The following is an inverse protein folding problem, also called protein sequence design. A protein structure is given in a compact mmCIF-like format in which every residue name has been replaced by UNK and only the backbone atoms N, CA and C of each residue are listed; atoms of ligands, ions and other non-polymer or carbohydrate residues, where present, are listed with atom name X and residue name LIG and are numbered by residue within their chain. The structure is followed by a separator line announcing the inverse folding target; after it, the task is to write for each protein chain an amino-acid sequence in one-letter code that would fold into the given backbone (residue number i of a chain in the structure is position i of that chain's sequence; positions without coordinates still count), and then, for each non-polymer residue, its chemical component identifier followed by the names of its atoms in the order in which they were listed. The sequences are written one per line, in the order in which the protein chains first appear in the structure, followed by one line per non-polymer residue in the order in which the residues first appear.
data_IF_533845642379
#
_entry.id   IF_533845642379
#
_cell.length_a   1.000
_cell.length_b   1.000
_cell.length_c   1.000
_cell.angle_alpha   90.00
_cell.angle_beta   90.00
_cell.angle_gamma   90.00
#
_symmetry.space_group_name_H-M   'P 1'
#
loop_
_entity.id
_entity.type
_entity.pdbx_description
1 polymer ?
#
# COMPACT_ATOMS: atom_id res chain seq x y z
N UNK A 1 -15.25 0.32 -13.96
CA UNK A 1 -15.51 -0.85 -13.18
C UNK A 1 -13.96 -1.20 -12.22
N UNK A 2 -14.77 -0.24 -11.20
CA UNK A 2 -13.00 -0.29 -10.35
C UNK A 2 -12.93 -1.57 -9.85
N UNK A 3 -11.30 -1.57 -10.34
CA UNK A 3 -10.40 -3.36 -10.19
C UNK A 3 -10.66 -3.47 -8.52
N UNK A 4 -10.53 -4.43 -8.09
CA UNK A 4 -10.29 -5.14 -6.75
C UNK A 4 -9.42 -4.33 -5.67
N UNK A 5 -7.99 -4.20 -6.16
CA UNK A 5 -7.04 -3.42 -5.87
C UNK A 5 -7.55 -1.59 -5.07
N UNK A 6 -8.29 -1.17 -6.25
CA UNK A 6 -8.44 -0.29 -5.46
C UNK A 6 -9.78 -0.01 -4.71
N UNK A 7 -10.52 -0.87 -5.21
CA UNK A 7 -11.50 -0.84 -4.21
C UNK A 7 -10.84 -1.05 -2.61
N UNK A 8 -10.21 -1.79 -2.28
CA UNK A 8 -9.16 -2.06 -1.36
C UNK A 8 -8.67 -1.20 -0.90
N UNK A 9 -8.10 -0.01 -1.85
CA UNK A 9 -7.26 1.54 -1.24
C UNK A 9 -8.53 1.97 -0.78
N UNK A 10 -10.17 2.06 -1.11
CA UNK A 10 -10.55 2.81 -1.10
C UNK A 10 -11.04 2.15 0.36
N UNK A 11 -11.13 1.65 0.61
CA UNK A 11 -11.87 0.67 1.74
C UNK A 11 -10.94 1.39 3.33
N UNK A 12 -9.24 1.02 2.72
CA UNK A 12 -8.20 1.46 3.84
C UNK A 12 -8.50 3.10 3.93
N UNK A 13 -8.22 3.37 3.01
CA UNK A 13 -8.14 5.19 3.00
C UNK A 13 -9.72 5.95 4.10
N UNK A 14 -10.72 5.26 3.36
CA UNK A 14 -12.28 5.49 4.38
C UNK A 14 -12.33 5.34 5.99
N UNK A 15 -11.65 4.12 6.08
CA UNK A 15 -11.08 3.46 7.73
C UNK A 15 -10.47 4.10 8.32
N UNK A 16 -9.19 4.82 8.12
CA UNK A 16 -7.67 5.55 8.07
C UNK A 16 -8.46 7.01 8.47
N UNK A 17 -9.37 7.26 7.81
CA UNK A 17 -9.60 8.40 7.66
C UNK A 17 -10.78 9.00 8.93
N UNK A 18 -11.37 8.00 8.85
CA UNK A 18 -12.63 7.60 10.09
C UNK A 18 -11.85 7.61 11.64
N UNK A 19 -10.50 7.18 11.67
CA UNK A 19 -10.12 6.54 12.52
C UNK A 19 -10.58 5.36 13.56
N UNK A 20 -10.47 4.45 12.37
CA UNK A 20 -10.97 3.12 12.57
C UNK A 20 -9.70 2.34 12.65
N UNK A 21 -9.48 1.37 13.88
CA UNK A 21 -8.26 0.40 14.22
C UNK A 21 -8.10 -0.33 12.91
N UNK A 22 -6.79 -1.18 12.37
CA UNK A 22 -6.64 -2.00 11.46
C UNK A 22 -7.04 -3.20 11.80
N UNK A 23 -7.49 -3.66 12.71
CA UNK A 23 -8.79 -5.00 12.95
C UNK A 23 -9.98 -4.79 12.34
N UNK A 24 -10.77 -3.42 12.84
CA UNK A 24 -11.85 -2.68 12.39
C UNK A 24 -12.01 -2.66 10.94
N UNK A 25 -10.80 -2.47 10.03
CA UNK A 25 -10.46 -2.22 8.73
C UNK A 25 -10.63 -3.81 7.94
N UNK A 26 -10.13 -4.45 8.70
CA UNK A 26 -9.47 -5.79 8.37
C UNK A 26 -11.52 -6.76 8.17
N UNK A 27 -12.49 -6.12 9.18
CA UNK A 27 -13.46 -6.82 9.72
C UNK A 27 -14.40 -5.98 8.15
N UNK A 28 -14.32 -4.35 8.27
CA UNK A 28 -14.70 -4.00 7.45
C UNK A 28 -14.91 -4.94 5.85
N UNK A 29 -13.54 -4.71 4.97
CA UNK A 29 -13.28 -5.18 4.15
C UNK A 29 -13.73 -6.59 4.10
N UNK A 30 -13.51 -7.95 4.99
CA UNK A 30 -14.21 -8.97 4.71
C UNK A 30 -15.70 -9.18 4.14
N UNK A 31 -16.41 -8.08 5.18
CA UNK A 31 -17.83 -8.11 4.98
C UNK A 31 -18.24 -7.23 3.78
N UNK A 32 -17.48 -6.39 2.94
CA UNK A 32 -17.73 -5.91 1.65
C UNK A 32 -17.28 -7.40 0.38
N UNK A 33 -16.36 -7.51 0.84
CA UNK A 33 -15.75 -8.94 0.11
C UNK A 33 -16.76 -10.00 0.15
N UNK A 34 -17.63 -10.23 1.42
CA UNK A 34 -19.03 -11.58 1.51
C UNK A 34 -19.62 -11.08 0.64
N UNK A 35 -19.88 -9.81 0.35
CA UNK A 35 -21.57 -8.99 0.24
C UNK A 35 -21.39 -9.20 -1.20
N UNK A 36 -19.92 -8.47 -2.32
CA UNK A 36 -20.20 -8.31 -3.61
C UNK A 36 -18.83 -9.26 -4.38
N UNK A 37 -17.79 -9.35 -3.55
CA UNK A 37 -16.20 -9.50 -3.98
C UNK A 37 -15.61 -8.60 -4.28
N UNK A 38 -16.78 -7.36 -3.52
CA UNK A 38 -16.04 -6.01 -4.30
C UNK A 38 -16.23 -5.63 -5.02
N UNK A 39 -17.40 -6.36 -6.10
CA UNK A 39 -18.02 -5.69 -7.30
C UNK A 39 -19.21 -4.26 -6.79
N UNK A 40 -18.74 -3.42 -7.49
CA UNK A 40 -19.46 -2.00 -7.39
C UNK A 40 -20.85 -2.11 -8.22
N UNK A 41 -21.03 -3.14 -9.10
CA UNK A 41 -21.79 -3.20 -10.25
C UNK A 41 -22.93 -4.23 -9.94
N UNK A 42 -23.43 -5.27 -8.88
CA UNK A 42 -23.80 -6.32 -8.87
C UNK A 42 -25.47 -6.29 -8.09
N UNK A 43 -26.05 -6.49 -8.44
CA UNK A 43 -27.26 -7.08 -8.15
C UNK A 43 -27.70 -8.20 -7.18
N UNK A 44 -28.25 -7.82 -5.81
CA UNK A 44 -28.24 -9.54 -5.50
C UNK A 44 -29.43 -10.09 -6.31
N UNK A 45 -29.91 -11.30 -6.28
CA UNK A 45 -30.40 -11.98 -7.43
C UNK A 45 -31.98 -11.34 -7.22
N UNK A 46 -32.72 -10.79 -6.22
CA UNK A 46 -34.30 -10.18 -6.09
C UNK A 46 -34.16 -8.34 -6.47
N UNK A 47 -33.15 -8.03 -7.06
CA UNK A 47 -32.65 -6.91 -7.31
C UNK A 47 -33.43 -5.64 -6.29
N UNK A 48 -33.07 -5.57 -4.71
CA UNK A 48 -33.38 -5.07 -3.75
C UNK A 48 -32.23 -4.27 -3.32
N UNK A 49 -30.67 -4.62 -3.56
CA UNK A 49 -29.54 -4.25 -2.76
C UNK A 49 -28.38 -4.39 -4.00
N UNK A 50 -27.88 -4.08 -3.78
CA UNK A 50 -26.63 -3.04 -4.76
C UNK A 50 -24.64 -2.89 -4.14
N UNK A 51 -24.15 -3.07 -5.37
CA UNK A 51 -22.98 -2.90 -5.23
C UNK A 51 -22.01 -3.30 -3.79
N UNK A 52 -20.84 -2.66 -3.92
CA UNK A 52 -20.01 -3.43 -2.96
C UNK A 52 -20.11 -4.05 -1.90
N UNK A 53 -21.42 -3.12 -0.90
CA UNK A 53 -21.69 -3.71 0.39
C UNK A 53 -23.41 -3.94 0.77
N UNK A 54 -24.03 -4.47 -0.97
CA UNK A 54 -25.32 -4.79 -1.34
C UNK A 54 -26.10 -3.65 -0.63
N UNK A 55 -25.84 -2.58 -0.90
CA UNK A 55 -27.12 -1.27 -0.32
C UNK A 55 -28.22 -1.47 -1.01
N UNK A 56 -29.37 -1.11 0.31
CA UNK A 56 -30.86 -1.41 0.27
C UNK A 56 -31.15 0.21 -0.69
N UNK A 57 -31.98 0.50 -1.06
CA UNK A 57 -33.17 1.32 -1.54
C UNK A 57 -32.79 2.62 -0.03
N UNK A 58 -32.36 3.04 0.73
CA UNK A 58 -32.13 3.66 2.21
C UNK A 58 -30.86 4.41 1.72
N UNK A 59 -29.85 3.72 1.02
CA UNK A 59 -28.57 4.51 0.72
C UNK A 59 -28.23 5.65 -0.40
N UNK A 60 -28.26 6.84 0.40
CA UNK A 60 -27.71 7.65 -1.13
C UNK A 60 -26.32 7.17 -1.78
N UNK A 61 -26.91 7.97 -3.37
CA UNK A 61 -25.42 7.57 -3.80
C UNK A 61 -25.00 6.29 -4.23
N UNK A 62 -26.05 5.10 -3.69
CA UNK A 62 -25.35 3.75 -4.32
C UNK A 62 -25.12 3.45 -5.50
N UNK A 63 -25.79 4.44 -6.55
CA UNK A 63 -24.94 4.31 -7.80
C UNK A 63 -24.25 4.67 -8.61
N UNK A 64 -23.51 5.69 -7.61
CA UNK A 64 -22.11 6.53 -8.28
C UNK A 64 -20.99 6.26 -7.99
N UNK A 65 -20.85 4.75 -8.30
CA UNK A 65 -19.69 3.60 -7.81
C UNK A 65 -18.87 3.64 -6.20
N UNK A 66 -17.86 2.52 -6.18
CA UNK A 66 -17.31 2.14 -5.39
C UNK A 66 -17.36 3.14 -4.00
N UNK A 67 -16.74 4.25 -4.56
CA UNK A 67 -16.46 4.95 -3.71
C UNK A 67 -17.34 5.66 -2.67
N UNK A 68 -18.54 6.09 -3.59
CA UNK A 68 -19.87 6.24 -2.86
C UNK A 68 -20.11 5.44 -2.30
N UNK A 69 -20.70 4.37 -3.01
CA UNK A 69 -21.13 3.16 -2.00
C UNK A 69 -20.49 2.87 -0.56
N UNK A 70 -18.89 2.82 -0.42
CA UNK A 70 -18.24 2.48 0.81
C UNK A 70 -18.14 3.62 1.96
N UNK A 71 -18.25 4.95 1.24
CA UNK A 71 -18.54 5.94 1.93
C UNK A 71 -19.90 5.86 2.39
N UNK A 72 -21.29 5.40 2.40
CA UNK A 72 -22.22 5.57 2.21
C UNK A 72 -22.33 4.40 3.42
N UNK A 73 -21.74 2.90 3.06
CA UNK A 73 -21.32 1.99 3.98
C UNK A 73 -21.17 2.32 5.58
N UNK A 74 -19.89 2.98 5.44
CA UNK A 74 -19.23 3.17 6.87
C UNK A 74 -19.88 4.54 7.65
N UNK A 75 -20.49 5.51 6.51
CA UNK A 75 -21.43 6.62 7.26
C UNK A 75 -22.19 6.07 8.16
N UNK A 76 -23.25 4.85 7.79
CA UNK A 76 -24.08 4.04 8.34
C UNK A 76 -23.17 3.02 9.35
N UNK A 77 -22.14 2.30 9.73
CA UNK A 77 -21.39 1.79 10.46
C UNK A 77 -20.92 2.86 11.57
N UNK A 78 -20.83 4.19 11.10
CA UNK A 78 -19.81 4.69 12.17
C UNK A 78 -21.40 5.30 13.19
N UNK A 79 -22.83 5.73 13.00
CA UNK A 79 -23.92 5.58 13.64
C UNK A 79 -24.19 4.25 13.98
N UNK A 80 -23.91 3.00 14.23
CA UNK A 80 -23.79 1.83 14.63
C UNK A 80 -22.62 1.19 15.72
N UNK A 81 -21.35 2.12 15.09
CA UNK A 81 -20.59 2.13 16.31
C UNK A 81 -20.90 2.82 17.59
N UNK A 82 -21.39 4.26 17.45
CA UNK A 82 -21.52 5.05 18.49
C UNK A 82 -23.21 4.96 18.82
N UNK A 83 -24.04 3.62 18.74
CA UNK A 83 -24.86 3.78 19.15
C UNK A 83 -25.19 2.88 20.73
N UNK A 84 -26.10 3.59 21.52
CA UNK A 84 -26.34 2.73 22.66
C UNK A 84 -26.43 0.45 21.81
N UNK A 85 -26.01 0.06 22.76
CA UNK A 85 -25.90 -1.08 22.35
C UNK A 85 -24.94 -2.02 21.26
N UNK A 86 -24.14 -0.83 20.93
CA UNK A 86 -22.67 -1.28 19.94
C UNK A 86 -21.84 -2.61 20.35
N UNK A 87 -21.61 -3.37 19.48
CA UNK A 87 -20.67 -4.60 20.47
C UNK A 87 -19.43 -4.06 19.33
N UNK A 88 -18.65 -5.31 19.55
CA UNK A 88 -17.53 -5.40 18.34
C UNK A 88 -17.71 -4.74 17.18
N UNK A 89 -16.60 -4.61 16.33
CA UNK A 89 -16.75 -4.08 15.04
C UNK A 89 -17.49 -5.42 14.16
N UNK A 90 -17.00 -6.42 14.56
CA UNK A 90 -17.71 -7.52 13.56
C UNK A 90 -19.22 -7.85 13.91
N UNK A 91 -19.22 -7.30 14.94
CA UNK A 91 -20.98 -7.56 15.43
C UNK A 91 -21.86 -6.46 15.02
N UNK A 92 -21.07 -5.60 14.68
CA UNK A 92 -21.69 -3.74 14.61
C UNK A 92 -21.79 -4.43 13.03
N UNK A 93 -20.92 -4.59 12.22
CA UNK A 93 -21.29 -4.51 11.02
C UNK A 93 -22.72 -5.78 10.71
N UNK A 94 -22.64 -7.23 11.47
CA UNK A 94 -23.80 -7.97 10.96
C UNK A 94 -24.94 -7.60 11.67
N UNK A 95 -24.96 -6.91 12.60
CA UNK A 95 -25.72 -5.79 13.08
C UNK A 95 -26.58 -4.53 11.95
N UNK A 96 -25.89 -3.75 11.28
CA UNK A 96 -25.67 -3.26 10.37
C UNK A 96 -26.45 -3.68 9.07
N UNK A 97 -25.45 -5.26 8.47
CA UNK A 97 -26.37 -5.65 7.32
C UNK A 97 -27.07 -6.39 7.41
N UNK A 98 -27.65 -6.98 8.93
CA UNK A 98 -29.00 -8.24 8.52
C UNK A 98 -30.14 -7.55 9.55
N UNK A 99 -29.70 -6.61 10.27
CA UNK A 99 -31.03 -6.41 10.99
C UNK A 99 -30.92 -5.34 11.91
N UNK A 100 -30.59 -3.97 11.11
CA UNK A 100 -30.36 -2.37 11.60
C UNK A 100 -30.94 -1.68 12.10
N UNK A 101 -32.71 -2.42 12.08
CA UNK A 101 -33.83 -1.83 13.34
C UNK A 101 -33.48 -2.39 14.49
N UNK A 102 -32.98 -3.44 14.94
CA UNK A 102 -32.68 -4.62 16.01
C UNK A 102 -32.08 -3.44 17.09
N UNK A 103 -32.61 -3.42 18.27
CA UNK A 103 -32.29 -2.71 19.67
C UNK A 103 -30.39 -2.55 19.95
N UNK A 104 -29.87 -3.67 19.67
CA UNK A 104 -28.49 -3.60 19.87
C UNK A 104 -27.71 -5.15 19.01
N UNK A 105 -26.15 -4.51 19.13
CA UNK A 105 -25.24 -5.89 18.20
C UNK A 105 -25.23 -7.42 19.09
N UNK A 106 -25.45 -7.03 19.98
CA UNK A 106 -26.12 -8.48 21.41
C UNK A 106 -27.24 -9.17 21.13
N UNK A 107 -28.10 -8.58 20.58
CA UNK A 107 -29.66 -8.85 20.24
C UNK A 107 -29.98 -10.10 19.21
N UNK A 108 -28.60 -9.00 18.15
CA UNK A 108 -28.32 -9.65 16.87
C UNK A 108 -27.58 -10.92 17.02
N UNK A 109 -26.97 -10.68 18.14
CA UNK A 109 -25.99 -12.21 18.33
C UNK A 109 -26.54 -13.51 18.98
N UNK A 110 -27.95 -12.81 19.74
CA UNK A 110 -28.45 -13.77 20.43
C UNK A 110 -30.27 -14.59 19.86
N UNK A 111 -30.45 -13.59 18.53
CA UNK A 111 -31.42 -14.24 17.86
C UNK A 111 -31.42 -14.08 16.52
N UNK A 112 -30.38 -13.34 15.97
CA UNK A 112 -30.02 -12.87 14.22
C UNK A 112 -29.30 -14.63 13.56
N UNK A 113 -29.05 -14.68 12.86
CA UNK A 113 -28.39 -15.17 11.25
C UNK A 113 -26.81 -15.53 11.57
N UNK A 114 -26.30 -16.04 12.82
CA UNK A 114 -24.91 -15.92 13.45
C UNK A 114 -23.83 -16.98 12.42
N UNK A 115 -24.48 -17.60 11.67
CA UNK A 115 -23.91 -17.85 10.67
C UNK A 115 -23.14 -16.76 9.51
N UNK A 116 -23.59 -15.87 9.78
CA UNK A 116 -22.74 -14.50 8.62
C UNK A 116 -21.66 -14.15 9.29
N UNK A 117 -21.79 -14.09 10.52
CA UNK A 117 -20.45 -14.06 11.28
C UNK A 117 -19.28 -14.77 10.85
N UNK A 118 -19.80 -16.24 10.55
CA UNK A 118 -18.81 -17.07 10.44
C UNK A 118 -18.68 -16.79 8.72
N UNK A 119 -19.00 -16.54 7.89
CA UNK A 119 -19.50 -15.98 6.56
C UNK A 119 -18.35 -15.04 6.30
N UNK A 120 -18.59 -14.13 6.49
CA UNK A 120 -17.53 -12.90 6.57
C UNK A 120 -16.31 -12.89 7.21
N UNK A 121 -15.99 -13.98 8.46
CA UNK A 121 -14.79 -14.05 9.04
C UNK A 121 -14.21 -14.93 7.85
N UNK A 122 -14.92 -16.00 7.30
CA UNK A 122 -14.08 -16.77 6.22
C UNK A 122 -13.11 -15.91 5.52
N UNK A 123 -13.60 -14.66 5.13
CA UNK A 123 -13.06 -13.95 3.98
C UNK A 123 -11.61 -13.10 4.60
N UNK A 124 -11.45 -13.34 5.78
CA UNK A 124 -9.89 -12.44 6.56
C UNK A 124 -8.97 -13.21 5.77
N UNK A 125 -8.43 -14.48 5.19
CA UNK A 125 -7.79 -15.01 4.54
C UNK A 125 -7.64 -14.11 3.22
N UNK A 126 -8.94 -13.66 2.29
CA UNK A 126 -8.98 -13.35 1.27
C UNK A 126 -8.60 -12.07 1.09
N UNK A 127 -8.77 -11.06 1.96
CA UNK A 127 -8.52 -9.71 2.01
C UNK A 127 -7.23 -9.21 2.50
N UNK A 128 -6.68 -10.63 3.90
CA UNK A 128 -5.33 -9.91 4.60
C UNK A 128 -4.62 -9.18 3.82
N UNK A 129 -4.09 -10.17 2.33
CA UNK A 129 -2.81 -9.52 1.64
C UNK A 129 -3.04 -8.15 0.96
N UNK A 130 -4.68 -8.06 0.65
CA UNK A 130 -4.77 -6.35 -0.21
C UNK A 130 -4.68 -4.99 1.77
N UNK A 131 -5.48 -5.87 2.83
CA UNK A 131 -4.75 -4.83 4.22
C UNK A 131 -3.77 -4.65 3.99
N UNK A 132 -2.74 -5.75 4.50
CA UNK A 132 -1.50 -5.71 4.55
C UNK A 132 -0.52 -4.93 3.38
N UNK A 133 -1.49 -4.35 2.06
CA UNK A 133 -0.83 -3.79 1.35
C UNK A 133 -0.84 -2.35 1.82
N UNK A 134 -2.07 -2.04 1.69
CA UNK A 134 -2.07 -0.61 2.32
C UNK A 134 -2.00 0.15 3.51
N UNK A 135 -2.02 -0.75 4.58
CA UNK A 135 -1.98 -0.21 6.13
C UNK A 135 -1.47 -2.08 6.50
N UNK A 136 -0.31 -1.62 6.95
CA UNK A 136 1.20 -2.78 7.54
C UNK A 136 1.02 -2.47 8.83
N UNK A 137 0.69 -3.78 9.20
CA UNK A 137 0.60 -4.37 11.23
C UNK A 137 2.07 -3.35 11.48
N UNK A 138 1.94 -3.03 12.41
CA UNK A 138 2.92 -2.37 13.07
C UNK A 138 3.59 -3.28 13.91
N UNK A 139 5.18 -4.17 13.36
CA UNK A 139 5.84 -4.37 13.89
C UNK A 139 5.94 -6.69 13.00
N UNK A 140 4.90 -6.04 11.46
CA UNK A 140 4.75 -7.48 10.86
C UNK A 140 5.90 -6.92 9.98
N UNK A 141 7.28 -7.92 9.56
CA UNK A 141 7.79 -7.64 8.76
C UNK A 141 7.04 -7.70 7.19
N UNK A 142 7.51 -7.10 6.39
CA UNK A 142 6.94 -6.16 4.95
C UNK A 142 6.80 -7.75 4.23
N UNK A 143 5.39 -8.59 4.01
CA UNK A 143 5.16 -9.39 3.24
C UNK A 143 4.48 -8.11 1.98
N UNK A 144 5.97 -8.15 1.11
CA UNK A 144 5.82 -7.32 -0.06
C UNK A 144 4.57 -7.96 -1.35
N UNK A 145 4.11 -6.68 -1.60
CA UNK A 145 3.54 -7.39 -2.89
C UNK A 145 4.89 -7.72 -3.73
N UNK A 146 4.61 -8.27 -5.11
CA UNK A 146 5.87 -7.74 -6.14
C UNK A 146 6.29 -6.11 -5.28
N UNK A 147 6.90 -5.83 -4.01
CA UNK A 147 7.43 -4.89 -4.31
C UNK A 147 8.12 -5.19 -5.49
N UNK A 148 7.96 -4.35 -6.29
CA UNK A 148 9.03 -4.27 -7.23
C UNK A 148 10.53 -3.79 -6.39
N UNK A 149 11.62 -4.56 -6.07
CA UNK A 149 12.21 -4.08 -5.03
C UNK A 149 13.10 -2.74 -5.30
N UNK A 150 12.97 -2.69 -6.56
CA UNK A 150 13.60 -1.17 -7.25
C UNK A 150 12.30 0.06 -6.69
N UNK A 151 11.33 0.05 -6.51
CA UNK A 151 10.14 0.73 -6.23
C UNK A 151 11.00 2.22 -4.71
N UNK A 152 11.37 3.45 -5.36
CA UNK A 152 11.89 3.96 -4.38
C UNK A 152 10.83 4.29 -3.01
N UNK A 153 11.26 5.00 -1.67
CA UNK A 153 10.78 5.04 -0.81
C UNK A 153 9.96 5.92 -1.10
N UNK A 154 8.22 6.07 -0.87
CA UNK A 154 7.45 6.86 -1.43
C UNK A 154 6.12 6.85 -1.08
N UNK A 155 5.01 7.58 0.03
CA UNK A 155 3.73 7.46 0.53
C UNK A 155 3.04 7.54 -0.94
N UNK A 156 2.08 6.70 -1.09
CA UNK A 156 1.08 6.40 -2.57
C UNK A 156 -0.13 6.74 -1.59
N UNK A 157 -1.32 7.80 -2.31
CA UNK A 157 -2.62 7.45 -2.23
C UNK A 157 -3.53 8.28 -2.65
N UNK A 158 -4.84 7.36 -3.05
CA UNK A 158 -5.71 8.69 -3.90
C UNK A 158 -6.77 9.50 -3.38
N UNK A 159 -6.38 10.69 -4.15
CA UNK A 159 -7.34 11.85 -3.88
C UNK A 159 -8.17 11.85 -5.10
N UNK A 160 -8.82 11.34 -5.34
CA UNK A 160 -9.47 10.75 -6.68
C UNK A 160 -10.76 12.21 -7.07
N UNK A 161 -10.49 13.43 -8.04
CA UNK A 161 -11.79 14.36 -8.42
C UNK A 161 -12.56 14.13 -9.71
N UNK A 162 -13.18 14.93 -9.70
CA UNK A 162 -14.30 14.89 -11.00
C UNK A 162 -13.68 15.55 -12.27
N UNK A 163 -12.32 16.58 -12.10
CA UNK A 163 -11.94 17.07 -12.74
C UNK A 163 -11.03 15.80 -14.06
N UNK A 164 -11.91 15.65 -14.58
CA UNK A 164 -11.25 14.94 -15.42
C UNK A 164 -12.35 14.97 -16.60
N UNK A 165 -12.04 13.95 -18.28
CA UNK A 165 -12.46 13.64 -19.08
C UNK A 165 -12.22 11.71 -19.59
N UNK A 166 -13.11 12.03 -20.49
CA UNK A 166 -12.62 10.16 -20.98
C UNK A 166 -12.15 10.54 -22.31
N UNK A 167 -10.73 10.06 -23.22
CA UNK A 167 -9.88 10.06 -23.70
C UNK A 167 -10.73 10.19 -25.10
N UNK A 168 -11.49 9.56 -25.20
CA UNK A 168 -12.14 9.73 -26.30
C UNK A 168 -11.71 8.39 -27.57
N UNK A 169 -11.03 7.56 -26.64
CA UNK A 169 -9.87 6.64 -27.63
C UNK A 169 -8.62 7.23 -28.03
N UNK A 170 -8.19 8.10 -27.70
CA UNK A 170 -7.02 8.90 -27.96
C UNK A 170 -5.53 8.08 -27.43
N UNK A 171 -5.28 7.58 -28.25
CA UNK A 171 -3.58 7.44 -27.48
C UNK A 171 -3.11 7.79 -26.57
N UNK A 172 -2.74 7.23 -26.04
CA UNK A 172 -1.64 8.15 -24.60
C UNK A 172 -0.15 7.77 -25.39
N UNK A 173 0.67 8.98 -25.50
CA UNK A 173 1.94 9.58 -26.16
C UNK A 173 2.83 9.79 -25.43
N UNK A 174 2.15 10.71 -24.55
CA UNK A 174 2.83 11.82 -23.56
C UNK A 174 2.97 11.21 -21.82
N UNK A 175 3.90 11.99 -21.52
CA UNK A 175 4.33 12.08 -20.13
C UNK A 175 5.14 13.00 -19.35
N UNK A 176 4.02 13.65 -19.07
CA UNK A 176 4.47 15.54 -18.84
C UNK A 176 4.86 15.91 -17.73
N UNK A 177 5.66 16.61 -17.30
CA UNK A 177 6.11 16.96 -15.75
C UNK A 177 5.73 18.43 -15.82
N UNK A 178 5.10 18.77 -14.41
CA UNK A 178 4.81 20.20 -14.68
C UNK A 178 5.11 20.80 -12.96
N UNK A 179 5.68 22.17 -12.80
CA UNK A 179 5.55 22.77 -11.39
C UNK A 179 4.18 23.15 -11.58
N UNK A 180 3.91 23.41 -9.91
CA UNK A 180 2.58 24.20 -9.33
C UNK A 180 2.45 25.84 -9.55
N UNK A 181 3.85 26.53 -9.53
CA UNK A 181 4.47 27.78 -9.86
C UNK A 181 3.54 28.25 -7.93
N UNK A 182 3.34 27.67 -7.35
CA UNK A 182 2.72 27.89 -5.80
C UNK A 182 3.33 26.99 -4.44
N UNK A 183 3.05 26.83 -3.57
CA UNK A 183 3.74 26.61 -2.11
C UNK A 183 2.98 25.16 -1.29
N UNK A 184 2.09 24.68 -1.75
CA UNK A 184 1.45 23.66 -1.41
C UNK A 184 2.63 22.48 -1.55
N UNK A 185 1.78 21.15 -0.44
CA UNK A 185 2.51 20.09 -0.54
C UNK A 185 1.82 19.05 -1.54
N UNK A 186 1.93 18.05 -1.66
CA UNK A 186 0.96 17.19 -2.30
C UNK A 186 -0.16 17.19 -2.38
N UNK A 187 -0.27 16.93 -1.35
CA UNK A 187 -1.95 16.38 -0.90
C UNK A 187 -2.89 17.63 -0.50
N UNK A 188 -2.27 18.88 0.34
CA UNK A 188 -2.78 20.08 -0.30
C UNK A 188 -3.02 20.36 -1.40
N UNK A 189 -2.36 20.49 -2.63
CA UNK A 189 -2.28 20.31 -3.99
C UNK A 189 -3.40 19.71 -4.34
N UNK A 190 -3.75 18.30 -4.38
CA UNK A 190 -4.44 17.27 -5.18
C UNK A 190 -5.68 17.47 -4.38
N UNK A 191 -5.83 18.17 -2.67
CA UNK A 191 -7.10 18.62 -1.96
C UNK A 191 -8.28 19.65 -2.74
N UNK A 192 -6.82 20.93 -2.89
CA UNK A 192 -7.22 22.32 -3.55
C UNK A 192 -8.04 21.93 -5.02
N UNK A 193 -7.22 21.17 -5.87
CA UNK A 193 -8.09 20.90 -7.27
C UNK A 193 -9.23 20.59 -7.11
N UNK A 194 -9.49 19.82 -6.40
CA UNK A 194 -10.94 19.20 -6.02
C UNK A 194 -11.75 20.04 -5.66
N UNK A 195 -11.58 21.06 -4.86
CA UNK A 195 -12.32 22.74 -5.02
C UNK A 195 -12.34 23.28 -6.31
N UNK A 196 -11.93 23.07 -7.46
CA UNK A 196 -11.99 23.95 -8.46
C UNK A 196 -13.24 23.23 -9.33
N UNK A 197 -13.87 24.37 -10.09
CA UNK A 197 -15.25 23.58 -10.66
C UNK A 197 -15.63 24.48 -11.96
N UNK A 198 -16.01 24.00 -13.29
CA UNK A 198 -16.74 25.18 -13.83
C UNK A 198 -15.00 25.23 -15.24
N UNK A 199 -14.99 26.71 -15.48
CA UNK A 199 -13.67 26.95 -16.38
C UNK A 199 -12.58 27.16 -15.60
N UNK A 200 -13.03 27.21 -14.44
CA UNK A 200 -11.34 27.57 -13.22
C UNK A 200 -11.31 26.01 -13.36
N UNK A 201 -11.94 24.69 -13.74
CA UNK A 201 -11.32 23.43 -13.21
C UNK A 201 -10.38 22.99 -13.51
N UNK A 202 -9.37 22.26 -12.90
CA UNK A 202 -7.55 21.94 -13.28
C UNK A 202 -7.74 20.55 -12.23
N UNK A 203 -6.85 19.48 -13.33
CA UNK A 203 -6.39 18.23 -12.02
C UNK A 203 -4.81 17.86 -13.01
N UNK A 204 -4.31 17.42 -12.14
CA UNK A 204 -3.16 16.53 -12.67
C UNK A 204 -3.55 15.32 -12.81
N UNK A 205 -3.04 14.28 -13.08
CA UNK A 205 -2.65 12.62 -12.48
C UNK A 205 -2.13 12.39 -11.32
N UNK A 206 -1.18 13.11 -10.95
CA UNK A 206 -0.34 13.16 -10.00
C UNK A 206 -0.14 14.04 -9.43
N UNK A 207 0.08 13.94 -8.19
CA UNK A 207 1.10 15.40 -7.39
C UNK A 207 1.93 15.07 -6.50
N UNK A 208 3.23 15.29 -6.81
CA UNK A 208 4.24 14.67 -5.84
C UNK A 208 5.36 16.34 -5.02
N UNK A 209 5.62 15.78 -3.63
CA UNK A 209 6.38 16.62 -3.15
C UNK A 209 7.59 16.00 -2.10
N UNK A 210 8.25 16.70 -1.77
CA UNK A 210 9.52 15.96 -0.72
C UNK A 210 9.59 17.02 0.56
N UNK A 211 9.02 16.50 1.53
CA UNK A 211 8.59 17.24 3.12
C UNK A 211 10.43 17.42 2.94
N UNK A 212 10.64 18.76 3.35
CA UNK A 212 11.87 19.67 3.41
C UNK A 212 12.54 19.44 5.04
N UNK A 213 11.46 18.81 5.91
CA UNK A 213 12.30 18.35 7.01
C UNK A 213 12.61 16.89 7.65
N UNK A 214 11.73 16.01 6.71
CA UNK A 214 11.98 14.60 7.22
C UNK A 214 12.62 13.88 5.64
N UNK A 215 12.61 14.56 4.40
CA UNK A 215 12.57 13.98 3.10
C UNK A 215 11.80 12.87 2.94
N UNK A 216 10.68 12.84 3.33
CA UNK A 216 9.67 11.98 2.82
C UNK A 216 9.02 12.36 1.89
N UNK A 217 8.98 11.02 0.76
CA UNK A 217 7.95 11.91 -0.23
C UNK A 217 6.37 11.34 -0.12
N UNK A 218 5.71 12.10 -0.59
CA UNK A 218 3.86 11.88 -0.89
C UNK A 218 3.42 12.26 -2.40
N UNK A 219 2.95 11.08 -2.76
CA UNK A 219 2.56 11.00 -4.05
C UNK A 219 1.00 10.80 -3.81
N UNK A 220 -0.06 11.72 -4.53
CA UNK A 220 -1.53 12.05 -4.47
C UNK A 220 -2.08 11.44 -5.94
N UNK A 221 -2.71 10.34 -6.10
CA UNK A 221 -3.29 10.21 -7.37
C UNK A 221 -4.63 10.59 -7.46
N UNK A 222 -4.55 11.60 -8.19
CA UNK A 222 -5.52 12.63 -8.40
C UNK A 222 -6.52 12.30 -9.46
N UNK A 223 -6.17 12.01 -10.25
CA UNK A 223 -7.14 11.14 -11.85
C UNK A 223 -6.62 9.69 -11.97
N UNK A 224 -7.71 9.02 -12.31
CA UNK A 224 -7.00 7.73 -12.96
C UNK A 224 -6.24 7.96 -14.25
N UNK A 225 -5.12 7.56 -14.46
CA UNK A 225 -4.56 7.29 -16.18
C UNK A 225 -5.52 7.34 -16.97
N UNK A 226 -6.30 6.23 -16.84
CA UNK A 226 -7.27 5.97 -17.84
C UNK A 226 -8.01 7.00 -18.49
N UNK A 227 -8.40 7.62 -17.74
CA UNK A 227 -9.02 9.39 -17.73
C UNK A 227 -8.09 10.07 -18.31
N UNK A 228 -8.30 11.23 -18.93
CA UNK A 228 -7.53 12.74 -19.29
C UNK A 228 -7.23 13.56 -18.05
N UNK A 229 -6.29 14.11 -17.47
CA UNK A 229 -6.83 15.25 -16.77
C UNK A 229 -6.81 16.48 -17.32
N UNK A 230 -7.24 17.33 -16.79
CA UNK A 230 -7.15 19.01 -17.15
C UNK A 230 -6.36 19.72 -16.96
N UNK A 231 -4.82 19.30 -17.70
CA UNK A 231 -3.63 20.18 -17.22
C UNK A 231 -3.10 20.89 -18.25
N UNK A 232 -3.25 20.56 -19.57
CA UNK A 232 -2.09 21.02 -20.38
C UNK A 232 -2.90 21.11 -22.21
N UNK A 233 -4.11 21.81 -21.98
CA UNK A 233 -5.42 22.41 -23.24
C UNK A 233 -5.58 21.10 -23.65
N UNK A 234 -5.14 21.42 -25.48
CA UNK A 234 -5.59 20.55 -26.25
C UNK A 234 -4.52 19.14 -25.99
N UNK A 235 -3.61 19.11 -25.45
CA UNK A 235 -2.45 17.43 -24.85
C UNK A 235 -3.12 17.03 -24.32
N UNK A 236 -4.46 16.98 -23.19
CA UNK A 236 -5.13 16.50 -22.27
C UNK A 236 -4.97 15.07 -22.80
N UNK A 237 -5.73 14.82 -23.56
CA UNK A 237 -5.94 13.19 -24.00
C UNK A 237 -5.12 12.44 -24.38
N UNK A 238 -4.05 12.54 -24.66
CA UNK A 238 -2.68 12.59 -25.08
C UNK A 238 -1.77 12.25 -24.04
N UNK A 239 -1.92 12.73 -22.89
CA UNK A 239 -1.04 13.15 -21.78
C UNK A 239 -1.48 12.38 -20.38
N UNK A 240 0.03 12.04 -19.59
CA UNK A 240 -0.44 11.55 -18.28
C UNK A 240 0.53 12.87 -17.89
N UNK A 241 0.19 13.58 -16.89
CA UNK A 241 0.18 14.66 -16.05
C UNK A 241 0.74 14.34 -14.44
N UNK A 242 2.34 14.88 -14.33
CA UNK A 242 2.95 14.62 -13.07
C UNK A 242 3.18 16.31 -12.86
N UNK A 243 2.18 16.65 -11.74
CA UNK A 243 2.62 18.34 -10.77
C UNK A 243 3.70 17.82 -9.79
N UNK A 244 4.74 18.17 -9.78
CA UNK A 244 5.61 18.68 -8.66
C UNK A 244 5.14 20.01 -7.67
N UNK A 245 4.60 19.46 -6.95
CA UNK A 245 3.88 20.71 -5.71
C UNK A 245 4.97 21.08 -4.80
N UNK A 246 4.62 22.15 -4.89
CA UNK A 246 5.70 23.75 -4.23
C UNK A 246 6.43 23.70 -4.66
N UNK A 247 6.67 23.63 -6.07
CA UNK A 247 7.68 24.11 -7.16
C UNK A 247 7.37 25.34 -8.38
N UNK A 248 8.24 25.79 -8.84
CA UNK A 248 8.71 26.74 -10.05
C UNK A 248 9.38 26.67 -10.91
N UNK A 249 9.39 27.21 -12.33
CA UNK A 249 9.58 26.91 -13.38
C UNK A 249 10.86 28.20 -12.99
N UNK A 250 10.96 28.97 -12.29
CA UNK A 250 12.27 29.55 -12.08
C UNK A 250 13.51 29.08 -10.73
N UNK A 251 13.50 28.01 -10.79
CA UNK A 251 13.90 27.47 -9.62
C UNK A 251 15.43 26.98 -10.25
N UNK A 252 16.56 27.22 -9.47
CA UNK A 252 17.82 26.83 -10.17
C UNK A 252 17.89 25.20 -9.71
N UNK A 253 18.77 24.57 -10.16
CA UNK A 253 18.71 23.44 -10.13
C UNK A 253 19.19 22.50 -8.99
N UNK A 254 19.79 23.35 -7.98
CA UNK A 254 19.95 23.14 -7.11
C UNK A 254 18.63 23.84 -6.19
N UNK A 255 17.88 24.22 -6.17
CA UNK A 255 16.47 23.62 -5.57
C UNK A 255 15.70 23.08 -5.92
N UNK A 256 15.61 22.67 -7.41
CA UNK A 256 15.19 20.81 -7.69
C UNK A 256 16.07 20.08 -7.16
N UNK A 257 17.14 19.96 -6.76
CA UNK A 257 17.93 18.66 -6.07
C UNK A 257 17.52 18.60 -4.60
N UNK A 258 16.70 19.99 -4.45
CA UNK A 258 16.23 19.77 -2.63
C UNK A 258 14.84 18.32 -3.03
N UNK A 259 14.64 18.26 -4.19
CA UNK A 259 13.40 17.74 -4.45
C UNK A 259 13.79 16.12 -4.99
N UNK A 260 15.00 15.57 -5.03
CA UNK A 260 15.56 14.96 -6.23
C UNK A 260 14.86 13.32 -5.42
N UNK A 261 14.53 12.75 -4.33
CA UNK A 261 13.23 11.74 -4.27
C UNK A 261 12.11 11.57 -4.80
N UNK A 262 11.48 13.29 -4.78
CA UNK A 262 10.07 13.05 -5.85
C UNK A 262 10.62 12.58 -7.01
N UNK A 263 11.45 13.91 -7.72
CA UNK A 263 11.97 13.41 -9.23
C UNK A 263 12.07 12.40 -9.48
N UNK A 264 12.64 10.96 -8.30
CA UNK A 264 13.34 10.00 -8.33
C UNK A 264 11.97 8.55 -8.34
N UNK A 265 10.82 9.26 -7.55
CA UNK A 265 9.82 8.86 -7.41
C UNK A 265 9.00 8.93 -8.99
N UNK A 266 8.41 10.13 -9.77
CA UNK A 266 8.41 10.47 -10.74
C UNK A 266 8.49 9.52 -11.65
N UNK A 267 10.10 9.33 -11.72
CA UNK A 267 10.77 8.70 -12.87
C UNK A 267 10.14 7.48 -12.89
N UNK A 268 10.31 6.96 -11.54
CA UNK A 268 9.92 5.17 -10.95
C UNK A 268 8.00 5.18 -11.43
N UNK A 269 7.38 6.21 -11.72
CA UNK A 269 5.86 5.68 -11.91
C UNK A 269 5.55 6.61 -13.41
N UNK A 270 6.41 7.33 -14.60
CA UNK A 270 6.88 7.37 -15.58
C UNK A 270 7.15 5.70 -16.13
N UNK A 271 7.91 5.57 -15.29
CA UNK A 271 8.25 3.82 -16.41
C UNK A 271 7.07 3.13 -16.30
N UNK A 272 6.46 3.14 -15.04
CA UNK A 272 4.96 1.77 -14.85
C UNK A 272 4.36 2.79 -15.81
N UNK A 273 3.84 3.60 -16.05
CA UNK A 273 2.37 4.34 -16.87
C UNK A 273 3.34 3.94 -18.60
N UNK A 274 4.80 4.15 -18.70
CA UNK A 274 5.23 3.61 -20.02
C UNK A 274 5.06 2.42 -20.67
N UNK A 275 5.38 1.79 -19.57
CA UNK A 275 4.71 -0.07 -19.62
C UNK A 275 3.87 0.03 -19.71
N UNK A 276 2.40 0.26 -18.95
CA UNK A 276 1.27 0.10 -18.90
C UNK A 276 0.66 0.29 -20.19
N UNK A 277 1.07 1.53 -20.71
CA UNK A 277 0.41 2.35 -21.90
C UNK A 277 1.41 1.94 -24.02
N UNK A 278 2.44 0.96 -23.46
CA UNK A 278 3.39 0.81 -24.97
C UNK A 278 4.16 2.03 -25.11
N UNK A 279 4.20 3.42 -24.05
CA UNK A 279 5.23 4.57 -24.92
C UNK A 279 6.54 4.27 -24.32
N UNK A 280 7.28 4.50 -25.40
CA UNK A 280 8.97 4.66 -25.61
C UNK A 280 9.17 5.60 -24.67
N UNK A 281 10.12 5.18 -23.50
CA UNK A 281 11.03 6.15 -22.18
C UNK A 281 11.97 7.05 -23.17
N UNK A 282 11.75 7.83 -24.37
CA UNK A 282 12.26 8.16 -24.62
C UNK A 282 12.06 9.66 -23.77
N UNK A 283 13.04 10.96 -23.58
CA UNK A 283 13.34 11.72 -22.70
C UNK A 283 13.19 12.56 -23.54
N UNK A 284 12.55 13.27 -24.13
CA UNK A 284 12.61 14.96 -24.77
C UNK A 284 12.75 16.38 -23.79
N UNK A 285 13.74 16.29 -23.74
CA UNK A 285 14.38 17.67 -23.09
C UNK A 285 14.59 18.88 -23.66
N UNK A 286 14.71 19.82 -23.70
CA UNK A 286 15.05 21.07 -24.46
C UNK A 286 16.12 21.17 -24.75
N UNK A 287 16.46 21.55 -26.26
CA UNK A 287 15.42 22.02 -26.94
C UNK A 287 14.55 21.50 -28.24
N UNK A 288 14.17 20.16 -27.60
CA UNK A 288 12.60 19.54 -27.58
C UNK A 288 12.80 18.87 -29.01
N UNK A 289 13.66 17.79 -29.84
CA UNK A 289 14.36 17.86 -31.20
C UNK A 289 13.63 16.61 -31.56
N UNK A 290 12.48 16.19 -31.27
CA UNK A 290 11.86 14.53 -31.04
C UNK A 290 10.20 15.00 -30.90
N UNK A 291 9.77 14.45 -31.80
CA UNK A 291 8.21 14.26 -32.11
C UNK A 291 7.63 13.15 -31.03
N UNK A 292 6.44 12.78 -30.62
CA UNK A 292 5.94 11.83 -29.67
C UNK A 292 6.25 10.87 -30.06
N UNK A 293 6.33 9.50 -30.16
CA UNK A 293 5.68 9.63 -28.05
C UNK A 293 6.98 9.76 -27.42
N UNK A 294 6.75 10.41 -25.75
CA UNK A 294 8.09 10.60 -25.02
C UNK A 294 7.64 11.30 -23.83
N UNK A 295 8.82 11.54 -23.27
CA UNK A 295 8.63 12.04 -21.93
C UNK A 295 8.99 13.63 -21.60
N UNK A 296 8.18 14.69 -21.52
CA UNK A 296 8.33 15.88 -21.69
C UNK A 296 7.70 16.71 -20.52
N UNK A 297 7.84 18.32 -20.60
CA UNK A 297 6.94 19.10 -19.60
C UNK A 297 6.20 20.19 -20.52
N UNK A 298 5.73 21.02 -19.95
CA UNK A 298 4.40 21.38 -20.40
C UNK A 298 5.03 22.89 -21.28
N UNK A 299 6.74 23.20 -21.43
CA UNK A 299 7.07 23.96 -22.80
C UNK A 299 7.57 23.02 -23.63
N UNK A 300 7.15 21.84 -23.80
CA UNK A 300 7.43 20.83 -24.74
C UNK A 300 6.02 21.38 -25.62
N UNK A 301 4.87 21.39 -25.45
CA UNK A 301 3.65 21.28 -25.51
C UNK A 301 3.45 22.66 -25.97
N UNK A 302 3.64 23.54 -25.49
CA UNK A 302 4.01 25.08 -26.21
C UNK A 302 5.15 25.39 -27.20
N UNK A 303 6.17 25.23 -27.12
CA UNK A 303 7.10 25.18 -28.06
C UNK A 303 7.43 24.40 -29.47
N UNK A 304 7.11 23.17 -28.91
CA UNK A 304 6.93 22.18 -29.99
C UNK A 304 5.44 21.68 -29.89
N UNK A 305 5.06 21.29 -29.78
CA UNK A 305 3.17 21.12 -30.05
C UNK A 305 2.65 22.62 -30.54
N UNK A 306 2.99 23.93 -30.38
CA UNK A 306 2.63 25.41 -30.66
C UNK A 306 1.11 25.30 -29.74
N UNK A 307 0.52 24.69 -28.67
CA UNK A 307 -0.65 24.51 -28.14
C UNK A 307 0.56 25.59 -26.39
N UNK A 308 -0.50 26.64 -25.83
CA UNK A 308 -0.60 26.93 -24.37
C UNK A 308 0.11 28.25 -24.77
N UNK A 309 0.79 28.54 -23.46
CA UNK A 309 1.74 29.39 -23.33
C UNK A 309 2.67 29.10 -22.12
N UNK A 310 2.23 27.70 -20.98
CA UNK A 310 2.81 27.52 -20.20
C UNK A 310 4.45 27.07 -20.70
N UNK A 311 5.64 27.04 -19.19
CA UNK A 311 7.24 26.94 -19.61
C UNK A 311 7.62 26.23 -18.51
N UNK A 312 6.86 25.77 -17.66
CA UNK A 312 7.28 25.04 -16.99
C UNK A 312 7.83 23.57 -17.57
N UNK A 313 9.11 22.83 -17.13
CA UNK A 313 9.45 22.71 -15.45
C UNK A 313 10.48 23.72 -15.35
N UNK A 314 10.79 24.65 -16.12
CA UNK A 314 12.08 25.93 -16.48
C UNK A 314 13.28 25.09 -16.88
N UNK A 315 13.97 26.62 -17.06
CA UNK A 315 15.62 25.92 -17.49
C UNK A 315 16.68 25.21 -16.15
N UNK A 316 16.05 25.14 -15.23
CA UNK A 316 17.22 24.62 -14.25
C UNK A 316 16.96 23.09 -14.02
N UNK A 317 15.42 22.34 -14.68
CA UNK A 317 15.10 21.21 -14.05
C UNK A 317 15.99 20.50 -14.26
N UNK A 318 16.35 19.39 -13.21
CA UNK A 318 17.64 17.81 -13.71
C UNK A 318 17.39 17.04 -15.16
N UNK A 319 16.93 17.44 -15.94
CA UNK A 319 16.85 16.64 -17.23
C UNK A 319 18.09 15.38 -17.27
N UNK A 320 18.75 15.55 -16.62
CA UNK A 320 19.93 14.36 -16.94
C UNK A 320 19.50 13.29 -15.40
N UNK A 321 19.25 14.25 -15.10
CA UNK A 321 19.21 13.28 -13.49
C UNK A 321 17.52 11.87 -13.60
N UNK A 322 16.65 13.00 -14.23
CA UNK A 322 14.92 12.42 -14.44
C UNK A 322 15.85 11.56 -15.85
N UNK A 323 16.27 11.72 -16.72
CA UNK A 323 16.86 10.78 -17.60
C UNK A 323 17.40 9.83 -17.39
N UNK A 324 17.91 9.86 -16.40
CA UNK A 324 18.88 8.64 -15.57
C UNK A 324 18.47 7.92 -14.81
N UNK A 325 17.70 7.80 -14.10
CA UNK A 325 16.20 7.29 -13.05
C UNK A 325 15.46 6.64 -14.10
N UNK A 326 15.19 7.20 -15.02
CA UNK A 326 13.85 6.23 -16.56
C UNK A 326 14.70 5.67 -16.80
N UNK A 327 15.97 5.88 -17.37
CA UNK A 327 16.71 4.50 -17.71
C UNK A 327 17.15 3.55 -17.08
N UNK A 328 17.13 3.86 -15.94
CA UNK A 328 17.30 3.16 -14.56
C UNK A 328 15.92 1.81 -14.28
N UNK A 329 14.89 2.95 -14.10
CA UNK A 329 14.06 1.49 -13.88
C UNK A 329 13.13 0.65 -14.95
N UNK A 330 13.67 1.35 -15.91
CA UNK A 330 13.49 1.17 -17.54
C UNK A 330 13.80 -0.44 -17.73
N UNK A 331 15.28 -0.22 -17.33
CA UNK A 331 16.24 -1.45 -17.11
C UNK A 331 15.85 -2.56 -16.03
N UNK A 332 15.82 -2.10 -14.78
CA UNK A 332 15.35 -2.99 -14.29
C UNK A 332 14.15 -3.66 -14.37
N UNK A 333 12.77 -2.70 -14.96
CA UNK A 333 11.65 -3.59 -15.21
C UNK A 333 11.86 -4.83 -16.70
N UNK A 334 12.84 -4.67 -17.13
CA UNK A 334 13.15 -5.54 -18.19
C UNK A 334 14.47 -6.41 -18.20
N UNK A 335 15.04 -6.37 -16.94
CA UNK A 335 16.18 -7.17 -16.44
C UNK A 335 15.91 -8.99 -16.52
N UNK A 336 14.27 -9.14 -16.92
CA UNK A 336 13.70 -10.54 -17.02
C UNK A 336 14.36 -10.94 -18.28
N UNK A 337 15.05 -11.54 -18.87
CA UNK A 337 15.68 -12.38 -19.86
C UNK A 337 17.70 -12.95 -19.51
N UNK A 338 18.39 -12.52 -18.39
CA UNK A 338 19.69 -13.23 -18.28
C UNK A 338 19.60 -13.17 -16.61
N UNK A 339 19.54 -14.43 -15.78
CA UNK A 339 20.53 -14.17 -14.45
C UNK A 339 20.92 -13.07 -13.65
N UNK A 340 20.34 -12.39 -13.09
CA UNK A 340 20.74 -12.04 -11.55
C UNK A 340 20.88 -12.33 -10.86
N UNK A 341 22.12 -12.93 -10.58
CA UNK A 341 22.92 -13.37 -9.32
C UNK A 341 22.59 -12.46 -8.03
N UNK A 342 21.82 -12.93 -6.65
CA UNK A 342 21.93 -11.70 -5.80
C UNK A 342 23.19 -10.95 -5.51
N UNK A 343 23.26 -9.92 -5.00
CA UNK A 343 24.64 -9.36 -4.39
C UNK A 343 25.28 -10.57 -3.34
N UNK A 344 26.73 -10.48 -3.33
CA UNK A 344 27.47 -11.39 -2.17
C UNK A 344 27.10 -11.17 -0.72
N UNK A 345 26.13 -11.40 -0.30
CA UNK A 345 26.18 -11.43 1.38
C UNK A 345 26.99 -12.31 1.27
N UNK A 346 27.58 -12.78 2.65
CA UNK A 346 28.03 -13.31 3.46
C UNK A 346 27.33 -14.99 3.39
N UNK A 347 28.46 -16.05 2.57
CA UNK A 347 27.44 -17.36 2.32
C UNK A 347 27.29 -17.75 3.36
N UNK A 348 25.95 -17.81 3.64
CA UNK A 348 25.11 -18.96 4.03
C UNK A 348 24.92 -20.16 3.49
N UNK A 349 25.12 -21.10 3.80
CA UNK A 349 26.01 -22.59 3.35
C UNK A 349 24.64 -22.86 2.90
N UNK A 350 24.76 -23.89 1.48
CA UNK A 350 24.28 -24.30 0.31
C UNK A 350 23.15 -25.31 0.83
N UNK A 351 21.40 -24.33 0.59
CA UNK A 351 20.26 -24.66 0.50
C UNK A 351 20.81 -26.28 -0.05
N UNK A 352 20.82 -27.49 0.10
CA UNK A 352 20.72 -28.52 -0.63
C UNK A 352 19.41 -28.43 -2.04
N UNK A 353 19.74 -29.15 -2.89
CA UNK A 353 18.89 -29.44 -4.00
C UNK A 353 18.37 -30.56 -4.51
N UNK A 354 17.34 -30.95 -4.91
CA UNK A 354 17.21 -32.37 -4.98
C UNK A 354 16.80 -33.48 -4.28
N UNK A 355 17.65 -34.25 -3.93
CA UNK A 355 17.29 -35.78 -3.38
C UNK A 355 17.72 -35.35 -2.03
N UNK A 356 18.78 -34.00 -1.79
CA UNK A 356 19.09 -33.96 -0.42
C UNK A 356 18.28 -32.82 0.48
N UNK A 357 17.80 -32.11 -0.79
CA UNK A 357 16.31 -31.45 -0.46
C UNK A 357 15.17 -32.11 -0.06
N UNK A 358 14.77 -33.29 -0.77
CA UNK A 358 13.58 -33.95 -0.14
C UNK A 358 14.09 -34.91 0.87
N UNK A 359 15.35 -35.56 0.89
CA UNK A 359 16.19 -35.77 2.56
C UNK A 359 16.00 -35.04 3.63
N UNK A 360 15.79 -33.55 3.48
CA UNK A 360 15.76 -32.33 4.52
C UNK A 360 14.26 -32.19 4.93
N UNK A 361 13.57 -32.07 3.81
CA UNK A 361 11.65 -32.39 3.80
C UNK A 361 11.35 -33.71 4.95
N UNK A 362 11.87 -34.74 4.42
CA UNK A 362 11.78 -35.81 4.86
C UNK A 362 12.04 -35.94 6.53
N UNK A 363 12.80 -35.57 6.83
CA UNK A 363 13.58 -35.88 7.87
C UNK A 363 12.76 -34.71 8.86
N UNK A 364 12.48 -33.42 8.39
CA UNK A 364 11.53 -32.63 9.14
C UNK A 364 10.17 -33.26 9.53
N UNK A 365 9.78 -34.15 8.95
CA UNK A 365 8.36 -34.92 8.72
C UNK A 365 8.19 -35.58 9.77
N UNK A 366 9.29 -36.95 9.81
CA UNK A 366 9.12 -38.42 9.87
C UNK A 366 10.28 -38.68 10.78
N UNK A 367 11.34 -37.39 11.44
CA UNK A 367 12.43 -37.48 11.88
C UNK A 367 14.17 -37.98 11.34
N UNK A 368 14.82 -37.99 12.45
CA UNK A 368 16.08 -38.25 11.61
C UNK A 368 16.32 -39.35 10.84
N UNK A 369 17.01 -39.59 9.31
CA UNK A 369 16.69 -41.21 9.00
C UNK A 369 17.98 -42.01 9.32
N UNK A 370 17.68 -42.92 9.91
CA UNK A 370 19.20 -43.69 10.74
C UNK A 370 19.80 -44.54 9.39
N UNK A 371 20.87 -44.22 8.60
CA UNK A 371 21.13 -45.46 7.05
C UNK A 371 21.31 -46.62 7.74
N UNK A 372 21.49 -47.01 9.20
CA UNK A 372 21.83 -48.19 9.64
C UNK A 372 20.28 -49.17 9.51
N UNK A 373 19.36 -48.40 9.89
CA UNK A 373 17.94 -49.27 9.86
C UNK A 373 17.04 -48.90 8.62
N UNK A 374 17.98 -48.27 7.88
CA UNK A 374 17.04 -48.18 6.52
C UNK A 374 15.68 -47.17 6.64
N UNK A 375 15.54 -46.17 7.70
CA UNK A 375 14.13 -45.84 8.04
C UNK A 375 14.73 -44.12 8.41
N UNK A 376 12.90 -43.66 9.29
CA UNK A 376 13.02 -42.33 9.72
C UNK A 376 12.83 -43.20 11.30
N UNK A 377 13.08 -42.53 11.92
CA UNK A 377 13.39 -42.71 13.59
C UNK A 377 12.02 -41.95 14.55
N UNK A 378 11.87 -41.08 13.42
CA UNK A 378 10.94 -40.29 14.31
C UNK A 378 11.88 -39.25 15.37
N UNK A 379 10.66 -38.42 16.16
CA UNK A 379 11.17 -37.07 16.85
C UNK A 379 11.01 -37.98 17.93
N UNK A 380 12.02 -38.14 18.93
CA UNK A 380 12.46 -38.28 20.56
C UNK A 380 11.10 -38.09 21.44
N UNK A 381 11.50 -36.47 21.72
CA UNK A 381 11.03 -35.19 22.15
C UNK A 381 9.48 -35.26 21.80
N UNK A 382 8.69 -36.40 20.38
CA UNK A 382 7.65 -36.35 20.26
C UNK A 382 6.58 -37.37 20.72
N UNK A 383 7.59 -38.12 21.22
CA UNK A 383 7.84 -39.69 21.73
C UNK A 383 7.26 -39.81 22.84
N UNK A 384 7.64 -38.76 23.66
CA UNK A 384 8.17 -38.83 25.30
C UNK A 384 8.99 -39.29 25.70
N UNK A 385 10.19 -39.12 24.99
CA UNK A 385 11.60 -39.90 25.55
C UNK A 385 11.66 -39.02 26.69
N UNK A 386 12.14 -39.67 28.34
CA UNK A 386 12.99 -38.59 29.43
C UNK A 386 13.95 -38.21 29.07
N UNK A 387 14.78 -38.66 28.06
CA UNK A 387 16.44 -37.62 27.75
C UNK A 387 16.25 -36.43 27.09
N UNK A 388 15.33 -36.95 25.47
CA UNK A 388 14.99 -36.05 24.77
C UNK A 388 14.14 -34.66 25.53
N UNK A 389 13.19 -35.13 26.41
CA UNK A 389 12.36 -34.14 27.30
C UNK A 389 13.50 -33.28 28.09
N UNK A 390 14.58 -33.90 28.82
CA UNK A 390 15.46 -32.93 29.54
C UNK A 390 15.81 -32.01 28.61
N UNK A 391 16.76 -32.62 27.72
CA UNK A 391 16.99 -31.55 26.51
C UNK A 391 16.56 -30.43 26.11
N UNK A 392 15.16 -30.82 26.00
CA UNK A 392 13.75 -29.22 25.46
C UNK A 392 13.58 -28.92 26.63
N UNK A 393 13.85 -29.52 27.70
CA UNK A 393 13.53 -28.42 29.08
C UNK A 393 14.46 -27.03 29.00
N UNK A 394 16.04 -28.09 28.86
CA UNK A 394 16.89 -27.52 29.03
C UNK A 394 17.57 -26.20 27.75
N UNK A 395 16.81 -26.25 26.68
CA UNK A 395 16.13 -25.37 25.72
C UNK A 395 15.49 -24.45 26.22
N UNK A 396 14.41 -24.40 26.84
CA UNK A 396 13.05 -23.88 27.07
C UNK A 396 14.24 -23.36 28.39
N UNK A 397 14.30 -23.37 28.67
CA UNK A 397 14.60 -22.34 29.86
C UNK A 397 16.10 -21.73 29.82
N UNK A 398 16.99 -22.07 28.87
CA UNK A 398 17.83 -20.95 28.33
C UNK A 398 17.60 -20.11 26.63
N UNK A 399 15.87 -19.98 26.87
CA UNK A 399 15.19 -18.92 26.42
C UNK A 399 15.81 -18.92 24.81
N UNK A 400 16.17 -20.43 24.26
CA UNK A 400 16.72 -20.58 22.87
C UNK A 400 15.30 -20.62 22.11
N UNK A 401 15.26 -20.21 21.00
CA UNK A 401 14.38 -20.35 20.10
C UNK A 401 14.02 -21.42 19.81
N UNK A 402 12.83 -22.13 19.96
CA UNK A 402 12.85 -23.49 19.60
C UNK A 402 12.52 -24.05 18.29
N UNK A 403 12.98 -24.89 17.24
CA UNK A 403 12.48 -25.69 16.61
C UNK A 403 10.61 -25.78 16.47
N UNK A 404 10.67 -26.14 15.41
CA UNK A 404 8.51 -25.95 15.14
C UNK A 404 8.11 -27.66 15.93
N UNK A 405 9.33 -28.55 15.72
CA UNK A 405 9.06 -29.99 16.36
C UNK A 405 9.77 -29.66 18.11
N UNK A 406 10.54 -29.02 18.22
CA UNK A 406 10.86 -29.02 19.59
C UNK A 406 9.37 -28.21 20.39
N UNK A 407 8.99 -26.52 20.00
CA UNK A 407 7.34 -25.78 20.12
C UNK A 407 6.69 -27.22 20.40
N UNK A 408 5.96 -27.97 19.26
CA UNK A 408 5.37 -29.01 19.74
C UNK A 408 5.13 -29.84 20.69
N UNK A 409 6.15 -30.62 21.13
CA UNK A 409 6.54 -31.14 22.29
C UNK A 409 6.88 -30.42 23.29
N UNK A 410 7.10 -29.37 23.75
CA UNK A 410 7.14 -29.25 24.66
C UNK A 410 5.45 -28.42 25.29
N UNK A 411 4.65 -28.21 24.33
CA UNK A 411 3.13 -27.86 24.17
C UNK A 411 2.47 -29.27 24.44
N UNK A 412 3.30 -30.18 23.76
CA UNK A 412 2.48 -31.54 24.57
C UNK A 412 2.83 -31.87 25.38
N UNK A 413 3.74 -31.75 26.08
CA UNK A 413 4.59 -32.40 27.24
C UNK A 413 4.10 -31.41 28.20
N UNK A 414 3.87 -30.35 28.17
CA UNK A 414 3.49 -28.93 28.86
C UNK A 414 4.67 -28.23 29.36
N UNK A 415 6.07 -28.37 28.92
CA UNK A 415 7.04 -28.05 29.61
C UNK A 415 7.56 -26.60 29.34
N UNK A 416 7.21 -26.06 30.50
CA UNK A 416 7.48 -24.54 30.31
C UNK A 416 9.09 -23.88 31.51
N UNK A 417 8.85 -22.85 30.93
CA UNK A 417 10.13 -22.10 31.75
C UNK A 417 10.57 -22.12 33.64
N UNK A 418 11.40 -23.31 33.82
CA UNK A 418 11.50 -23.38 35.20
C UNK A 418 11.83 -22.02 36.17
N UNK A 419 11.97 -21.07 35.34
CA UNK A 419 12.40 -19.58 36.13
C UNK A 419 12.00 -18.54 35.37
N UNK A 420 11.19 -17.46 35.65
CA UNK A 420 10.95 -16.60 35.38
C UNK A 420 12.59 -15.51 35.01
N UNK A 421 12.36 -15.10 33.89
CA UNK A 421 13.84 -14.32 33.28
C UNK A 421 13.36 -12.74 34.22
N UNK A 422 14.81 -12.66 34.99
CA UNK A 422 14.32 -11.23 35.19
C UNK A 422 15.01 -9.96 34.26
N UNK A 423 13.39 -9.39 34.80
CA UNK A 423 13.51 -8.05 33.22
C UNK A 423 15.27 -7.33 33.50
N UNK A 424 15.68 -6.90 32.31
CA UNK A 424 16.82 -6.35 32.64
C UNK A 424 16.09 -4.66 32.47
N UNK A 425 16.23 -3.83 33.45
CA UNK A 425 16.05 -2.36 33.69
C UNK A 425 16.59 -2.06 32.38
N UNK A 426 16.38 -1.09 31.93
CA UNK A 426 17.21 0.24 31.03
C UNK A 426 17.90 1.36 31.61
N UNK A 427 18.69 1.74 31.44
CA UNK A 427 20.00 2.73 32.28
C UNK A 427 19.00 3.89 32.90
N UNK A 428 19.39 3.96 33.35
CA UNK A 428 18.65 5.55 34.03
C UNK A 428 19.46 6.87 33.28
N UNK A 429 19.00 7.82 32.95
CA UNK A 429 19.20 9.04 32.36
C UNK A 429 19.87 9.78 33.50
N UNK A 430 20.95 10.60 33.10
CA UNK A 430 21.44 11.26 33.64
C UNK A 430 21.24 12.52 33.57
N UNK A 431 20.66 13.16 35.36
CA UNK A 431 20.52 14.74 35.57
C UNK A 431 21.60 15.37 34.99
N UNK A 432 21.43 16.96 34.17
CA UNK A 432 22.06 17.95 33.54
C UNK A 432 22.17 18.62 34.94
N UNK A 433 24.08 18.96 35.13
CA UNK A 433 24.66 19.66 36.45
C UNK A 433 24.07 20.72 35.94
N UNK A 434 23.87 21.44 37.43
CA UNK A 434 23.81 22.99 37.72
C UNK A 434 25.75 23.87 37.28
N UNK A 435 25.21 24.46 36.20
CA UNK A 435 26.37 25.59 35.92
C UNK A 435 26.98 26.71 37.25
N UNK A 436 27.80 26.75 38.34
CA UNK A 436 27.79 28.00 38.65
C UNK A 436 28.55 28.70 38.31
N UNK A 437 28.26 29.86 38.51
CA UNK A 437 28.76 31.71 38.17
C UNK A 437 30.11 32.04 39.13
N UNK A 438 30.76 32.02 38.78
CA UNK A 438 31.73 32.94 39.63
C UNK A 438 33.07 33.81 38.51
N UNK A 439 32.21 35.38 38.32
CA UNK A 439 33.13 36.05 38.16
C UNK A 439 34.01 36.18 38.77
N UNK A 440 35.62 36.75 38.39
CA UNK A 440 36.63 37.58 38.64
C UNK A 440 37.49 37.86 39.83
N UNK A 441 38.76 37.36 40.25
CA UNK A 441 39.61 38.22 40.23
C UNK A 441 40.82 37.00 39.84
#
# INVERSE_FOLDING_TARGET
MTTKDQVAQIIVNEARTRGHSRDECLAEMSALYQESGWDETIWDPTHTTYGVAQQDGSYPHRFDGAAAQVKAFFDKLDVKRNSPGHGDIWLNICWLQQAPNWPSAQYWYDHGRRAYLDEIKSRIDTVTPYLNKYWPAAGGSPVTTPTDPNRPDYNEYGVYGDNFQDRGGTKIDLWLIHTEEGDMNADALAHWMNTTSGESAVSYHYTGSEDPNDHGVTICDVVDTDYASWSVLDANDRAINFCFAGSYASWTRDEWMQQSKCITAAAYLCVQDCIKYSITPNVIAPPYAADPPGISDHRYVTKHLGVGTHVDVGDGFPWDFFASEIAKFWALAHADGSSSQPPAGTPLSAIPSGDAATRLLLEQQLGPWDDTQGRFTGWPQLSGDPDALKVLQGKVDAGVPLSQVDALAALRFNITPSKTPKAVCAPAKKKPAKRTSRKAR
#
